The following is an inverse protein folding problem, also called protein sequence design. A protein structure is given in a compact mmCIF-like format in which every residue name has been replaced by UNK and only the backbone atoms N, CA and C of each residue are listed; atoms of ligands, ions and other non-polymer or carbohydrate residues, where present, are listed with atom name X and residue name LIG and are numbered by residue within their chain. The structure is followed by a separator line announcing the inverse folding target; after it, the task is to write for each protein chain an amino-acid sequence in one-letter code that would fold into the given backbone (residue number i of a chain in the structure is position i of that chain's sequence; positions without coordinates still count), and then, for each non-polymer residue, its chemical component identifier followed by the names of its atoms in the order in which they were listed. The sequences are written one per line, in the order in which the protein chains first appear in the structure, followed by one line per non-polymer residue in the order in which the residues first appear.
data_IF_347304589533
#
_entry.id   IF_347304589533
#
_cell.length_a   1.000
_cell.length_b   1.000
_cell.length_c   1.000
_cell.angle_alpha   90.00
_cell.angle_beta   90.00
_cell.angle_gamma   90.00
#
_symmetry.space_group_name_H-M   'P 1'
#
loop_
_entity.id
_entity.type
_entity.pdbx_description
1 polymer ?
#
# COMPACT_ATOMS: atom_id res chain seq x y z
N UNK A 1 -5.96 12.10 -16.19
CA UNK A 1 -4.78 10.81 -16.30
C UNK A 1 -3.84 10.25 -15.33
N UNK A 2 -3.73 9.06 -15.35
CA UNK A 2 -2.96 8.56 -14.24
C UNK A 2 -1.48 8.14 -15.15
N UNK A 3 -0.36 8.49 -14.74
CA UNK A 3 1.02 8.28 -15.00
C UNK A 3 1.39 7.67 -14.12
N UNK A 4 2.58 6.33 -14.24
CA UNK A 4 2.84 5.74 -13.64
C UNK A 4 5.04 5.91 -13.79
N UNK A 5 4.97 5.68 -12.69
CA UNK A 5 6.87 5.82 -12.55
C UNK A 5 6.88 4.06 -12.71
N UNK A 6 7.18 3.60 -13.18
CA UNK A 6 8.13 2.57 -13.30
C UNK A 6 9.05 2.12 -12.45
N UNK A 7 9.47 0.89 -11.86
CA UNK A 7 10.60 1.17 -10.62
C UNK A 7 10.83 2.44 -9.76
N UNK A 8 10.44 2.70 -9.51
CA UNK A 8 10.48 4.04 -8.84
C UNK A 8 11.38 3.91 -7.16
N UNK A 9 11.37 2.32 -6.93
CA UNK A 9 11.99 2.24 -5.98
C UNK A 9 13.51 2.37 -6.20
N UNK A 10 14.01 2.23 -7.33
CA UNK A 10 15.25 1.83 -7.82
C UNK A 10 15.95 3.25 -8.40
N UNK A 11 15.20 4.18 -8.61
CA UNK A 11 15.00 5.42 -9.65
C UNK A 11 15.74 6.33 -8.18
N UNK A 12 16.09 7.12 -8.66
CA UNK A 12 17.02 8.19 -7.74
C UNK A 12 16.18 9.23 -7.19
N UNK A 13 16.34 9.79 -6.08
CA UNK A 13 14.99 10.96 -5.95
C UNK A 13 14.72 12.22 -6.48
N UNK A 14 16.08 12.44 -7.23
CA UNK A 14 16.53 13.61 -8.31
C UNK A 14 15.51 13.41 -9.86
N UNK A 15 15.83 12.46 -10.40
CA UNK A 15 15.38 11.64 -11.59
C UNK A 15 13.63 11.40 -11.10
N UNK A 16 13.43 11.07 -9.75
CA UNK A 16 11.85 10.61 -9.32
C UNK A 16 11.07 12.10 -9.24
N UNK A 17 11.61 13.49 -8.63
CA UNK A 17 11.35 14.59 -8.91
C UNK A 17 10.97 15.26 -10.11
N UNK A 18 12.05 14.81 -11.14
CA UNK A 18 12.24 15.64 -12.31
C UNK A 18 10.73 15.07 -13.20
N UNK A 19 10.25 13.73 -12.75
CA UNK A 19 9.52 12.64 -13.91
C UNK A 19 8.20 13.17 -13.35
N UNK A 20 8.28 13.26 -11.97
CA UNK A 20 7.18 13.90 -11.14
C UNK A 20 6.42 15.26 -11.86
N UNK A 21 7.54 15.99 -11.92
CA UNK A 21 7.33 17.66 -12.24
C UNK A 21 6.81 17.59 -13.60
N UNK A 22 7.57 16.77 -14.41
CA UNK A 22 6.99 16.26 -15.83
C UNK A 22 5.59 15.87 -16.24
N UNK A 23 5.26 14.91 -15.14
CA UNK A 23 4.20 14.32 -15.55
C UNK A 23 3.26 14.92 -14.78
N UNK A 24 2.88 15.96 -13.52
CA UNK A 24 2.34 17.08 -13.44
C UNK A 24 1.98 18.01 -14.32
N UNK A 25 3.08 18.68 -14.85
CA UNK A 25 3.19 19.58 -16.01
C UNK A 25 2.63 19.38 -17.00
N UNK A 26 2.42 18.24 -17.56
CA UNK A 26 1.87 17.87 -19.13
C UNK A 26 0.35 16.88 -18.32
N UNK A 27 -0.01 17.79 -17.11
CA UNK A 27 -1.26 17.42 -16.98
C UNK A 27 -2.29 15.87 -16.45
N UNK A 28 -0.89 15.24 -15.59
CA UNK A 28 -1.45 13.89 -14.86
C UNK A 28 -2.52 14.64 -13.92
N UNK A 29 -3.91 13.34 -13.93
CA UNK A 29 -4.16 14.00 -12.72
C UNK A 29 -3.96 13.25 -11.22
N UNK A 30 -3.20 12.03 -11.60
CA UNK A 30 -3.31 11.11 -10.39
C UNK A 30 -1.20 10.44 -10.74
N UNK A 31 -0.58 10.65 -10.07
CA UNK A 31 0.90 9.97 -10.02
C UNK A 31 0.57 8.46 -9.42
N UNK A 32 1.31 7.43 -9.90
CA UNK A 32 1.65 6.15 -9.42
C UNK A 32 3.46 5.81 -9.14
N UNK A 33 3.21 5.68 -7.41
CA UNK A 33 4.59 5.47 -7.15
C UNK A 33 4.62 3.92 -7.46
N UNK A 34 5.31 3.17 -8.13
CA UNK A 34 5.64 1.97 -8.43
C UNK A 34 6.60 1.40 -7.83
N UNK A 35 7.10 0.60 -7.09
CA UNK A 35 7.72 -0.44 -6.43
C UNK A 35 7.93 -2.14 -6.82
N UNK A 36 7.92 -1.70 -8.33
CA UNK A 36 7.91 -3.13 -9.30
C UNK A 36 8.48 -4.27 -9.09
N UNK A 37 9.75 -4.24 -8.05
CA UNK A 37 10.02 -5.84 -7.88
C UNK A 37 10.24 -5.58 -6.08
N UNK A 38 9.60 -4.79 -5.47
CA UNK A 38 8.32 -5.15 -4.22
C UNK A 38 10.24 -4.97 -3.16
N UNK A 39 11.08 -3.88 -3.29
CA UNK A 39 12.15 -4.15 -2.87
C UNK A 39 12.49 -2.98 -1.47
N UNK A 40 11.63 -2.13 -1.33
CA UNK A 40 11.41 -1.38 0.20
C UNK A 40 10.73 -1.84 1.43
N UNK A 41 11.62 -1.28 1.98
CA UNK A 41 10.90 -1.64 3.85
C UNK A 41 9.80 -0.41 3.71
N UNK A 42 9.28 -0.83 4.74
CA UNK A 42 8.07 0.31 5.27
C UNK A 42 8.60 1.25 5.65
N UNK A 43 9.76 1.72 6.53
CA UNK A 43 10.08 2.95 6.55
C UNK A 43 10.97 3.58 5.47
N UNK A 44 11.53 2.98 4.49
CA UNK A 44 12.09 3.09 3.29
C UNK A 44 10.91 3.92 2.60
N UNK A 45 9.80 3.23 2.31
CA UNK A 45 8.24 3.65 1.73
C UNK A 45 7.77 4.88 2.10
N UNK A 46 7.89 4.78 3.72
CA UNK A 46 7.34 6.13 4.67
C UNK A 46 7.97 7.11 3.83
N UNK A 47 9.23 7.39 4.13
CA UNK A 47 10.81 8.23 3.94
C UNK A 47 10.06 8.87 2.65
N UNK A 48 10.56 7.83 1.58
CA UNK A 48 10.50 8.69 0.35
C UNK A 48 8.79 9.35 -0.16
N UNK A 49 7.49 8.72 -0.03
CA UNK A 49 6.28 9.40 -0.04
C UNK A 49 6.27 10.33 0.44
N UNK A 50 6.37 10.46 1.75
CA UNK A 50 6.60 11.59 2.76
C UNK A 50 7.11 13.02 2.01
N UNK A 51 8.62 12.63 1.31
CA UNK A 51 9.33 13.65 0.83
C UNK A 51 8.45 13.85 -1.02
N UNK A 52 7.79 13.21 -1.24
CA UNK A 52 7.20 13.60 -2.40
C UNK A 52 6.12 14.19 -2.35
N UNK A 53 5.65 13.80 -1.36
CA UNK A 53 4.38 14.67 -1.11
C UNK A 53 4.13 15.94 -0.32
N UNK A 54 5.64 15.65 -0.11
CA UNK A 54 6.19 17.43 0.63
C UNK A 54 6.39 17.97 -0.45
N UNK A 55 7.22 17.48 -1.46
CA UNK A 55 7.55 18.70 -2.70
C UNK A 55 6.24 18.73 -3.54
N UNK A 56 5.41 17.85 -4.01
CA UNK A 56 4.44 18.03 -4.70
C UNK A 56 3.08 17.78 -3.84
N UNK A 57 2.57 19.19 -3.15
CA UNK A 57 1.23 18.67 -2.24
C UNK A 57 0.23 18.88 -3.13
N UNK A 58 0.29 19.68 -4.30
CA UNK A 58 -0.96 19.56 -5.27
C UNK A 58 -1.04 18.14 -6.06
N UNK A 59 -0.44 17.14 -6.40
CA UNK A 59 -0.11 16.22 -6.90
C UNK A 59 -0.81 14.56 -5.89
N UNK A 60 -1.93 14.21 -6.46
CA UNK A 60 -2.53 12.94 -6.32
C UNK A 60 -1.73 11.66 -6.04
N UNK A 61 -1.16 10.88 -5.33
CA UNK A 61 -0.27 9.83 -5.39
C UNK A 61 -1.02 8.60 -5.31
N UNK A 62 -0.65 7.61 -6.22
CA UNK A 62 -0.93 6.15 -5.75
C UNK A 62 0.17 5.35 -5.34
N UNK A 63 0.23 4.12 -4.65
CA UNK A 63 1.26 3.53 -4.44
C UNK A 63 0.75 2.01 -4.81
N UNK A 64 2.09 1.92 -5.52
CA UNK A 64 1.37 0.46 -6.38
C UNK A 64 2.87 -0.41 -5.83
N UNK A 65 2.85 -1.78 -5.64
CA UNK A 65 3.78 -2.72 -5.15
C UNK A 65 3.76 -4.27 -5.24
N UNK A 66 5.16 -4.52 -5.37
CA UNK A 66 5.14 -6.11 -5.61
C UNK A 66 4.88 -6.61 -4.25
N UNK A 67 5.10 -8.06 -4.28
CA UNK A 67 4.86 -8.72 -2.81
C UNK A 67 6.31 -9.82 -2.62
N UNK A 68 7.47 -9.79 -3.69
CA UNK A 68 8.64 -10.38 -3.79
C UNK A 68 9.67 -10.64 -2.58
N UNK A 69 9.11 -9.56 -1.70
CA UNK A 69 9.38 -10.06 -0.12
C UNK A 69 8.96 -9.59 1.04
N UNK A 70 7.63 -10.38 0.90
CA UNK A 70 6.58 -10.39 1.24
C UNK A 70 5.95 -9.13 2.50
N UNK A 71 6.52 -8.32 1.90
CA UNK A 71 6.06 -6.77 2.82
C UNK A 71 5.24 -5.87 2.17
N UNK A 72 4.84 -6.27 1.01
CA UNK A 72 3.56 -5.49 0.25
C UNK A 72 2.45 -4.81 1.59
N UNK A 73 2.08 -5.58 2.21
CA UNK A 73 0.52 -5.36 2.93
C UNK A 73 1.44 -3.90 3.90
N UNK A 74 2.78 -4.23 4.28
CA UNK A 74 3.55 -3.44 5.01
C UNK A 74 3.49 -1.84 4.84
N UNK A 75 4.12 -2.03 3.42
CA UNK A 75 4.66 -1.01 2.36
C UNK A 75 3.31 -0.29 2.37
N UNK A 76 2.28 -0.94 1.40
CA UNK A 76 1.02 0.16 1.64
C UNK A 76 0.57 1.09 3.06
N UNK A 77 0.99 0.19 4.40
CA UNK A 77 0.29 0.54 5.38
C UNK A 77 1.53 2.04 5.57
N UNK A 78 2.36 1.83 5.32
CA UNK A 78 3.41 2.79 5.50
C UNK A 78 3.42 4.06 4.44
N UNK A 79 2.98 3.59 3.17
CA UNK A 79 2.39 4.84 1.96
C UNK A 79 0.61 5.56 2.87
N UNK A 80 0.32 4.79 3.46
CA UNK A 80 -1.24 5.20 3.42
C UNK A 80 -1.06 6.47 4.73
N UNK A 81 0.39 5.65 5.83
CA UNK A 81 0.39 6.50 6.69
C UNK A 81 1.24 7.78 6.32
N UNK A 82 1.78 7.85 5.44
CA UNK A 82 2.62 9.16 4.52
C UNK A 82 2.04 10.40 3.68
N UNK A 83 -0.03 9.63 3.55
CA UNK A 83 -0.94 10.22 3.45
C UNK A 83 -1.01 9.88 1.81
N UNK A 84 -0.24 8.92 1.04
CA UNK A 84 -0.97 8.47 -0.16
C UNK A 84 -2.28 7.96 0.04
N UNK A 85 -3.32 8.67 -1.31
CA UNK A 85 -3.90 8.84 -1.13
C UNK A 85 -4.59 7.49 -2.26
N UNK A 86 -4.22 6.91 -2.98
CA UNK A 86 -4.70 5.60 -3.75
C UNK A 86 -3.72 4.34 -3.63
N UNK A 87 -4.45 2.94 -3.56
CA UNK A 87 -3.28 2.08 -3.37
C UNK A 87 -3.85 0.94 -4.36
N UNK A 88 -3.04 0.63 -5.07
CA UNK A 88 -3.29 -0.74 -5.73
C UNK A 88 -3.21 -2.22 -5.26
N UNK A 89 -4.41 -2.48 -5.15
CA UNK A 89 -4.43 -3.92 -4.77
C UNK A 89 -5.65 -5.14 -5.30
N UNK A 90 -5.19 -6.25 -4.92
CA UNK A 90 -6.32 -7.27 -6.12
C UNK A 90 -6.56 -7.95 -4.82
N UNK A 91 -7.88 -8.82 -5.06
CA UNK A 91 -8.33 -9.54 -4.10
C UNK A 91 -7.21 -10.67 -4.60
N UNK A 92 -7.07 -11.35 -3.02
CA UNK A 92 -6.41 -12.84 -3.37
C UNK A 92 -4.88 -12.40 -3.10
N UNK A 93 -4.06 -10.76 -3.54
CA UNK A 93 -3.06 -10.87 -3.83
C UNK A 93 -2.30 -11.39 -5.10
N UNK A 94 -3.28 -11.38 -6.20
CA UNK A 94 -2.81 -11.60 -7.30
C UNK A 94 -2.03 -10.52 -8.00
N UNK A 95 -0.98 -11.06 -8.71
CA UNK A 95 -0.34 -10.26 -9.43
C UNK A 95 0.97 -10.45 -10.18
N UNK A 96 2.27 -10.10 -10.77
CA UNK A 96 3.05 -10.74 -11.45
C UNK A 96 3.88 -11.42 -10.55
N UNK A 97 4.53 -12.59 -10.62
CA UNK A 97 5.39 -13.46 -9.57
C UNK A 97 5.01 -13.68 -8.03
N UNK A 98 4.73 -13.12 -7.44
CA UNK A 98 4.34 -13.08 -6.03
C UNK A 98 2.95 -12.46 -5.58
N UNK A 99 2.89 -11.37 -6.31
CA UNK A 99 1.53 -11.32 -6.71
C UNK A 99 1.39 -9.70 -5.67
N UNK A 100 1.02 -8.63 -5.58
CA UNK A 100 0.91 -7.32 -4.98
C UNK A 100 0.05 -7.26 -3.79
N UNK A 101 -0.06 -6.19 -3.03
CA UNK A 101 -1.16 -6.37 -1.82
C UNK A 101 -2.35 -6.94 -2.11
N UNK A 102 -2.40 -7.74 -0.87
CA UNK A 102 -3.72 -8.14 -1.20
C UNK A 102 -5.02 -7.83 -0.20
N UNK A 103 -5.85 -7.11 -1.16
CA UNK A 103 -7.21 -6.50 -0.69
C UNK A 103 -8.15 -6.71 0.41
N UNK A 104 -7.91 -7.91 0.70
CA UNK A 104 -8.70 -8.69 1.75
C UNK A 104 -7.67 -8.23 3.04
N UNK A 105 -6.49 -8.53 2.85
CA UNK A 105 -5.95 -8.28 3.98
C UNK A 105 -6.09 -6.94 4.76
N UNK A 106 -5.43 -6.11 3.75
CA UNK A 106 -5.33 -4.68 3.79
C UNK A 106 -6.91 -4.31 4.29
N UNK A 107 -8.29 -4.70 3.83
CA UNK A 107 -9.41 -3.77 4.53
C UNK A 107 -9.32 -5.00 5.56
N UNK A 108 -9.07 -5.98 5.94
CA UNK A 108 -8.98 -6.46 7.24
C UNK A 108 -8.66 -5.49 7.94
N UNK A 109 -7.17 -5.12 7.80
CA UNK A 109 -6.89 -4.44 8.46
C UNK A 109 -7.12 -2.83 9.08
N UNK A 110 -7.51 -2.66 7.89
CA UNK A 110 -7.70 -1.08 8.08
C UNK A 110 -8.93 -1.31 9.06
N UNK A 111 -9.98 -2.30 8.98
CA UNK A 111 -11.03 -2.27 9.96
C UNK A 111 -10.65 -2.36 11.17
N UNK A 112 -9.97 -3.50 11.70
CA UNK A 112 -9.22 -3.77 13.37
C UNK A 112 -8.46 -3.20 13.72
N UNK A 113 -7.77 -2.16 13.00
CA UNK A 113 -6.55 -0.93 13.60
C UNK A 113 -6.88 -0.13 13.53
N UNK A 114 -7.77 0.49 12.36
CA UNK A 114 -7.94 1.87 12.10
C UNK A 114 -9.51 2.47 12.40
N UNK A 115 -10.41 1.66 13.18
CA UNK A 115 -11.94 1.56 12.91
C UNK A 115 -12.60 1.90 11.42
N UNK A 116 -11.78 1.47 10.43
CA UNK A 116 -11.94 1.92 9.16
C UNK A 116 -13.99 1.28 9.03
N UNK A 117 -14.91 1.70 9.17
CA UNK A 117 -16.21 0.76 9.16
C UNK A 117 -16.55 0.89 7.72
N UNK A 118 -16.04 1.55 6.97
CA UNK A 118 -16.68 1.82 5.80
C UNK A 118 -16.55 0.58 4.94
N UNK A 119 -16.06 0.17 5.17
CA UNK A 119 -15.83 -1.43 4.22
C UNK A 119 -17.21 -2.56 5.10
N UNK A 120 -17.50 -3.07 4.02
CA UNK A 120 -18.34 -4.52 4.06
C UNK A 120 -17.36 -5.80 3.88
N UNK A 121 -16.92 -6.26 5.41
CA UNK A 121 -16.23 -7.71 5.25
C UNK A 121 -16.90 -8.64 4.85
N UNK A 122 -18.07 -8.49 4.95
CA UNK A 122 -19.33 -9.75 5.41
C UNK A 122 -18.71 -11.02 4.29
N UNK A 123 -18.65 -9.82 2.60
CA UNK A 123 -18.62 -11.15 1.65
C UNK A 123 -16.94 -11.44 0.96
N UNK A 124 -16.59 -11.05 1.99
CA UNK A 124 -14.51 -11.32 1.51
C UNK A 124 -14.54 -12.69 1.25
N UNK A 125 -14.77 -13.87 2.36
CA UNK A 125 -14.79 -14.71 1.87
C UNK A 125 -15.34 -15.87 0.29
N UNK A 126 -16.89 -15.37 0.48
CA UNK A 126 -17.32 -15.41 -0.89
C UNK A 126 -16.80 -15.40 -2.61
N UNK A 127 -16.35 -13.34 -1.89
CA UNK A 127 -15.74 -12.84 -3.18
C UNK A 127 -13.93 -13.25 -3.65
N UNK A 128 -13.45 -14.03 -2.37
CA UNK A 128 -12.28 -14.54 -2.59
C UNK A 128 -12.14 -16.12 -3.22
N UNK A 129 -13.18 -16.80 -3.04
CA UNK A 129 -13.50 -18.20 -3.39
C UNK A 129 -13.91 -17.94 -4.63
N UNK A 130 -15.09 -16.76 -5.25
CA UNK A 130 -15.02 -16.78 -6.42
C UNK A 130 -14.10 -16.07 -7.46
N UNK A 131 -12.74 -15.67 -7.25
CA UNK A 131 -11.80 -14.98 -7.84
C UNK A 131 -11.05 -16.22 -8.02
N UNK A 132 -11.02 -17.14 -6.93
CA UNK A 132 -10.18 -18.62 -6.89
C UNK A 132 -10.80 -19.17 -8.07
N UNK A 133 -11.74 -19.44 -8.24
CA UNK A 133 -13.11 -20.52 -8.92
C UNK A 133 -12.52 -20.08 -10.82
N UNK A 134 -12.40 -18.53 -11.01
CA UNK A 134 -12.79 -17.74 -12.01
C UNK A 134 -11.23 -17.80 -12.56
N UNK A 135 -10.11 -17.24 -11.50
CA UNK A 135 -8.12 -17.13 -11.94
C UNK A 135 -8.02 -18.27 -11.98
N UNK A 136 -8.43 -19.78 -11.69
CA UNK A 136 -7.78 -20.88 -11.58
C UNK A 136 -6.33 -20.67 -10.29
N UNK A 137 -6.02 -19.61 -9.94
CA UNK A 137 -5.16 -19.46 -9.33
C UNK A 137 -5.49 -19.81 -7.51
N UNK A 138 -5.09 -20.66 -7.20
CA UNK A 138 -5.42 -21.34 -5.63
C UNK A 138 -5.20 -20.20 -4.65
N UNK A 139 -5.95 -20.19 -3.20
CA UNK A 139 -5.45 -18.81 -2.69
C UNK A 139 -4.48 -19.80 -1.45
N UNK A 140 -3.93 -19.24 -0.48
CA UNK A 140 -3.31 -19.77 0.53
C UNK A 140 -4.45 -20.73 1.24
N UNK A 141 -4.07 -21.71 1.29
CA UNK A 141 -5.09 -23.09 2.02
C UNK A 141 -5.26 -22.12 3.64
N UNK A 142 -4.13 -21.35 4.20
CA UNK A 142 -4.47 -20.78 5.42
C UNK A 142 -4.28 -19.21 5.13
N UNK A 143 -5.59 -18.29 4.34
CA UNK A 143 -5.71 -17.05 3.92
C UNK A 143 -5.76 -16.02 5.57
N UNK A 144 -4.72 -15.29 5.49
CA UNK A 144 -4.13 -14.74 6.46
C UNK A 144 -5.32 -13.91 7.25
N UNK A 145 -6.41 -13.38 6.30
CA UNK A 145 -7.70 -12.88 6.67
C UNK A 145 -8.88 -13.90 7.08
N UNK A 146 -8.77 -14.34 6.83
CA UNK A 146 -9.94 -16.00 7.27
C UNK A 146 -9.91 -16.09 8.67
N UNK A 147 -8.87 -15.71 9.79
CA UNK A 147 -9.18 -15.65 11.33
C UNK A 147 -10.45 -14.97 11.67
N UNK A 148 -11.17 -16.16 11.84
CA UNK A 148 -12.42 -15.61 12.26
C UNK A 148 -13.14 -14.55 12.71
N UNK A 149 -14.26 -13.88 12.17
CA UNK A 149 -14.75 -12.62 12.21
C UNK A 149 -14.40 -11.88 13.61
N UNK A 150 -14.07 -10.43 13.35
CA UNK A 150 -13.91 -9.81 14.71
C UNK A 150 -14.70 -10.00 16.22
N UNK A 151 -15.74 -10.67 16.20
CA UNK A 151 -16.46 -10.92 17.11
C UNK A 151 -16.04 -11.76 17.91
N UNK A 152 -14.80 -12.61 17.52
CA UNK A 152 -14.00 -13.79 18.16
C UNK A 152 -12.59 -13.15 18.66
N UNK A 153 -12.28 -12.04 18.04
CA UNK A 153 -10.93 -11.86 18.60
C UNK A 153 -10.98 -10.71 20.03
N UNK A 154 -10.58 -11.48 20.55
CA UNK A 154 -10.24 -10.97 22.55
C UNK A 154 -10.04 -9.51 22.60
N UNK A 155 -10.33 -8.38 23.18
CA UNK A 155 -9.86 -7.54 23.29
C UNK A 155 -8.87 -6.81 23.46
N UNK A 156 -8.10 -8.20 24.49
CA UNK A 156 -6.64 -8.00 24.64
C UNK A 156 -5.32 -7.91 23.51
N UNK A 157 -5.74 -7.70 22.46
CA UNK A 157 -4.83 -7.55 21.13
C UNK A 157 -5.48 -6.24 20.96
N UNK A 158 -6.51 -5.00 21.41
CA UNK A 158 -6.16 -3.77 21.24
C UNK A 158 -5.54 -2.74 21.94
N UNK A 159 -4.34 -3.00 22.63
CA UNK A 159 -3.80 -2.36 23.71
C UNK A 159 -2.33 -2.06 23.60
N UNK A 160 -1.99 -1.87 21.91
CA UNK A 160 -0.55 -1.37 21.93
C UNK A 160 -1.35 0.45 21.51
N UNK A 161 0.14 1.39 22.50
CA UNK A 161 -0.53 2.52 22.13
C UNK A 161 -0.24 3.00 20.67
N UNK A 162 -1.60 3.48 20.09
CA UNK A 162 -0.83 3.93 18.65
C UNK A 162 -0.12 5.10 18.65
N UNK A 163 1.25 5.22 18.01
CA UNK A 163 2.22 5.66 17.93
C UNK A 163 1.53 6.98 17.44
N UNK A 164 1.66 8.13 18.07
CA UNK A 164 1.50 9.48 18.04
C UNK A 164 2.37 9.69 17.09
N UNK A 165 1.64 9.89 15.52
CA UNK A 165 2.26 10.75 14.67
C UNK A 165 3.63 11.08 14.48
N UNK A 166 4.87 10.64 14.25
CA UNK A 166 6.03 11.25 13.91
C UNK A 166 5.96 12.21 12.98
N UNK A 167 6.18 13.44 13.31
CA UNK A 167 6.64 14.65 12.57
C UNK A 167 7.98 14.13 11.77
N UNK A 168 7.68 14.08 10.28
CA UNK A 168 9.19 14.34 9.91
C UNK A 168 9.90 15.33 9.94
N UNK A 169 11.15 14.92 10.63
CA UNK A 169 12.28 15.30 10.84
C UNK A 169 12.78 15.47 9.62
N UNK A 170 13.14 15.98 8.65
CA UNK A 170 14.15 16.46 7.23
C UNK A 170 15.09 16.17 7.40
N UNK A 171 15.08 15.52 6.23
CA UNK A 171 16.70 14.34 6.60
C UNK A 171 17.34 15.64 5.81
N UNK A 172 19.10 15.65 6.53
CA UNK A 172 19.99 16.97 6.07
C UNK A 172 20.41 15.48 5.47
N UNK A 173 20.28 16.58 4.16
CA UNK A 173 21.28 16.18 2.81
C UNK A 173 22.41 16.11 3.28
N UNK A 174 23.43 14.96 3.37
CA UNK A 174 24.79 14.74 3.20
C UNK A 174 25.11 15.25 1.70
N UNK A 175 25.91 16.44 1.77
CA UNK A 175 26.38 16.38 0.53
C UNK A 175 27.70 15.10 0.23
#
# INVERSE_FOLDING_TARGET
VRATVEDAARTSVSDLVSMIATARDAGADRICFADSVGILLPDETFDVLSLLRHEFPDVVFEYHVHNDRGLALGNTLAAIQAGVQWHSASCNGIGERAGITDTFQLLTLLHTKFAADRFNLKNVLAVSELVEAHSRIKRSPMPRWSARTPSSMSPACTSWPCRKTRTPTAPSIRN
#
